data_IF_722140752187
#
_entry.id   IF_722140752187
#
_cell.length_a   1.000
_cell.length_b   1.000
_cell.length_c   1.000
_cell.angle_alpha   90.00
_cell.angle_beta   90.00
_cell.angle_gamma   90.00
#
_symmetry.space_group_name_H-M   'P 1'
#
loop_
_entity.id
_entity.type
_entity.pdbx_description
1 polymer ?
#
# COMPACT_ATOMS: atom_id res chain seq x y z
N UNK A 1 -0.70 1.56 12.53
CA UNK A 1 -0.80 2.23 11.47
C UNK A 1 -2.51 1.44 10.81
N UNK A 2 -3.11 2.78 10.48
CA UNK A 2 -3.89 2.29 10.09
C UNK A 2 -4.00 2.48 8.60
N UNK A 3 -4.93 1.75 7.50
CA UNK A 3 -5.16 2.06 6.62
C UNK A 3 -6.86 2.69 6.19
N UNK A 4 -6.53 3.65 5.86
CA UNK A 4 -7.44 4.54 5.27
C UNK A 4 -7.52 4.36 3.69
N UNK A 5 -9.25 4.62 2.74
CA UNK A 5 -8.89 5.08 1.51
C UNK A 5 -10.26 4.18 1.13
N UNK A 6 -9.41 4.02 -0.24
CA UNK A 6 -9.86 2.58 -1.19
C UNK A 6 -10.22 1.16 -0.42
N UNK A 7 -11.60 0.99 -0.16
CA UNK A 7 -11.84 -0.51 -0.15
C UNK A 7 -11.17 -1.15 -0.47
N UNK A 8 -11.17 -1.39 -2.10
CA UNK A 8 -10.66 -2.63 -2.68
C UNK A 8 -9.14 -3.09 -2.14
N UNK A 9 -8.08 -1.85 -2.71
CA UNK A 9 -6.93 -1.51 -2.30
C UNK A 9 -6.13 -1.45 -0.91
N UNK A 10 -7.22 -1.31 0.07
CA UNK A 10 -7.03 -2.07 1.51
C UNK A 10 -7.29 -3.30 1.70
N UNK A 11 -8.32 -3.91 0.71
CA UNK A 11 -8.51 -5.33 0.88
C UNK A 11 -7.23 -6.16 0.24
N UNK A 12 -6.44 -5.78 -0.52
CA UNK A 12 -5.41 -6.05 -1.41
C UNK A 12 -4.34 -5.90 -0.29
N UNK A 13 -3.95 -5.01 0.19
CA UNK A 13 -2.99 -5.04 1.09
C UNK A 13 -3.24 -5.92 2.40
N UNK A 14 -4.39 -5.96 2.89
CA UNK A 14 -4.48 -7.45 3.87
C UNK A 14 -4.17 -8.55 3.41
N UNK A 15 -4.71 -8.71 1.80
CA UNK A 15 -4.26 -10.08 1.18
C UNK A 15 -2.68 -10.61 1.38
N UNK A 16 -2.09 -9.22 0.91
CA UNK A 16 -0.49 -8.96 1.01
C UNK A 16 0.27 -9.20 2.42
N UNK A 17 -0.74 -9.30 3.30
CA UNK A 17 -0.06 -8.98 5.18
C UNK A 17 0.04 -10.34 5.18
N UNK A 18 -1.22 -11.15 5.13
CA UNK A 18 -1.79 -12.47 4.99
C UNK A 18 -1.01 -13.32 4.29
N UNK A 19 -0.44 -13.13 3.06
CA UNK A 19 0.27 -14.17 2.16
C UNK A 19 2.26 -14.15 2.25
N UNK A 20 2.55 -15.16 3.47
CA UNK A 20 4.02 -15.09 3.09
C UNK A 20 4.89 -14.79 2.23
N UNK A 21 4.39 -15.18 0.77
CA UNK A 21 4.66 -14.90 -0.16
C UNK A 21 5.00 -13.02 -0.79
N UNK A 22 3.88 -12.70 -0.57
CA UNK A 22 3.75 -10.81 -0.52
C UNK A 22 3.86 -10.39 0.60
N UNK A 23 4.69 -11.06 1.81
CA UNK A 23 4.93 -9.95 2.88
C UNK A 23 6.00 -9.43 2.49
N UNK A 24 7.15 -9.86 1.84
CA UNK A 24 8.51 -9.01 1.29
C UNK A 24 8.11 -7.98 0.61
N UNK A 25 7.09 -8.36 -0.12
CA UNK A 25 6.77 -7.16 -1.31
C UNK A 25 6.04 -5.68 -0.42
N UNK A 26 4.97 -6.53 0.49
CA UNK A 26 4.38 -5.46 1.31
C UNK A 26 5.03 -4.64 2.00
N UNK A 27 5.97 -5.31 2.54
CA UNK A 27 7.31 -4.37 3.60
C UNK A 27 7.92 -3.30 2.20
N UNK A 28 8.26 -4.05 1.07
CA UNK A 28 8.84 -3.32 0.06
C UNK A 28 7.93 -1.86 -0.52
N UNK A 29 6.76 -2.18 -1.04
CA UNK A 29 5.93 -0.92 -0.82
C UNK A 29 5.73 -0.14 0.42
N UNK A 30 5.33 -0.21 1.52
CA UNK A 30 5.14 0.30 2.48
C UNK A 30 6.73 1.44 3.00
N UNK A 31 7.95 0.86 2.67
CA UNK A 31 9.18 1.31 2.90
C UNK A 31 9.22 2.11 2.13
N UNK A 32 9.06 1.95 0.42
CA UNK A 32 9.08 2.65 -0.18
C UNK A 32 8.19 3.95 -0.10
N UNK A 33 7.05 3.81 0.00
CA UNK A 33 6.09 4.86 0.01
C UNK A 33 6.38 5.77 1.07
N UNK A 34 7.51 5.70 2.55
CA UNK A 34 8.12 6.44 3.68
C UNK A 34 9.16 7.06 2.97
N UNK A 35 10.02 6.40 2.61
CA UNK A 35 11.61 6.48 1.87
C UNK A 35 11.50 7.62 0.49
N UNK A 36 10.08 7.74 -0.21
CA UNK A 36 9.67 8.44 -1.33
C UNK A 36 9.33 10.06 -1.08
N UNK A 37 10.28 10.88 -1.96
CA UNK A 37 10.16 12.36 -2.26
C UNK A 37 8.59 12.92 -1.61
N UNK A 38 7.54 12.23 -2.61
CA UNK A 38 6.37 12.05 -2.31
C UNK A 38 5.02 11.53 -1.56
N UNK A 39 5.93 10.56 -0.48
CA UNK A 39 5.62 9.87 0.71
C UNK A 39 4.36 8.90 -0.22
N UNK A 40 4.80 8.65 -1.30
CA UNK A 40 3.99 7.92 -2.08
C UNK A 40 4.36 6.43 -2.57
N UNK A 41 4.09 5.48 -3.34
CA UNK A 41 4.05 4.06 -4.00
C UNK A 41 3.19 3.98 -4.86
N UNK A 42 3.30 3.18 -6.31
CA UNK A 42 2.45 2.33 -6.85
C UNK A 42 2.17 0.88 -6.47
N UNK A 43 1.23 0.55 -6.57
CA UNK A 43 1.07 -1.16 -6.03
C UNK A 43 -0.07 -2.07 -7.04
N UNK A 44 0.29 -2.94 -7.50
CA UNK A 44 -0.68 -3.91 -8.17
C UNK A 44 -1.86 -4.83 -7.47
N UNK A 45 -2.74 -4.80 -7.94
CA UNK A 45 -3.97 -6.05 -6.83
C UNK A 45 -3.22 -7.40 -7.41
N UNK A 46 -3.17 -8.28 -6.45
CA UNK A 46 -3.26 -9.81 -6.55
C UNK A 46 -3.02 -10.48 -8.34
N UNK A 47 -3.59 -9.71 -9.08
CA UNK A 47 -3.79 -10.32 -10.36
C UNK A 47 -3.24 -9.69 -11.27
N UNK A 48 -2.78 -8.40 -10.78
CA UNK A 48 -1.65 -7.48 -11.95
C UNK A 48 -2.58 -6.58 -12.54
N UNK A 49 -4.14 -6.31 -12.65
CA UNK A 49 -4.87 -5.90 -13.34
C UNK A 49 -5.32 -4.22 -13.19
N UNK A 50 -5.36 -4.27 -11.70
CA UNK A 50 -5.31 -2.82 -11.33
C UNK A 50 -4.17 -2.21 -10.80
N UNK A 51 -4.41 -1.07 -10.37
CA UNK A 51 -3.28 -0.29 -10.03
C UNK A 51 -3.89 0.61 -8.72
N UNK A 52 -3.35 0.86 -7.49
CA UNK A 52 -3.43 1.76 -6.41
C UNK A 52 -1.91 2.38 -5.92
N UNK A 53 -2.28 3.51 -5.26
CA UNK A 53 -1.33 4.51 -4.86
C UNK A 53 -1.57 4.21 -3.46
N UNK A 54 -0.42 3.97 -3.03
CA UNK A 54 -0.63 3.77 -1.59
C UNK A 54 0.12 5.28 -0.52
N UNK A 55 0.05 6.05 -0.35
CA UNK A 55 0.38 7.43 0.03
C UNK A 55 0.52 7.38 1.91
N UNK A 56 1.53 7.62 2.09
CA UNK A 56 2.33 7.24 3.85
C UNK A 56 1.89 9.01 3.93
N UNK A 57 1.47 9.16 5.53
CA UNK A 57 0.88 10.25 5.60
C UNK A 57 2.25 10.74 6.94
N UNK A 58 2.87 11.48 7.34
CA UNK A 58 4.14 11.24 8.07
C UNK A 58 3.68 11.95 9.50
N UNK A 59 2.70 12.71 9.52
CA UNK A 59 2.32 13.60 10.19
C UNK A 59 0.79 12.92 11.54
N UNK A 60 0.24 11.59 10.40
CA UNK A 60 -0.20 10.70 11.57
C UNK A 60 0.17 9.34 11.54
N UNK A 61 1.21 8.77 10.78
CA UNK A 61 2.06 7.26 11.17
C UNK A 61 0.55 6.85 9.55
N UNK A 62 -0.05 6.77 9.51
CA UNK A 62 -0.99 6.33 8.92
C UNK A 62 -0.86 6.06 7.46
N UNK A 63 -1.26 5.15 6.85
CA UNK A 63 -1.28 4.79 5.14
C UNK A 63 -2.78 5.59 4.91
N UNK A 64 -3.00 6.21 3.29
CA UNK A 64 -3.93 6.30 2.50
C UNK A 64 -4.03 5.20 1.08
N UNK A 65 -4.59 4.81 0.81
CA UNK A 65 -5.00 3.99 -0.41
C UNK A 65 -5.69 4.78 -1.60
N UNK A 66 -5.39 4.43 -2.86
CA UNK A 66 -6.34 5.81 -3.88
C UNK A 66 -6.31 4.36 -5.38
N UNK A 67 -6.95 4.98 -5.56
CA UNK A 67 -7.12 4.62 -7.57
C UNK A 67 -5.74 4.65 -8.03
N UNK A 68 -4.87 4.02 -8.73
CA UNK A 68 -4.29 4.78 -9.60
C UNK A 68 -4.10 4.67 -11.13
#
# INVERSE_FOLDING_TARGET
MKLNGDPEGIEELKFFHDSDEKKDYLKMILNEAKTNTDNKTEFKDRNNDKKYILTFDPSSGDFVVEKG
#
